data_IF_374278752223
#
_entry.id   IF_374278752223
#
_cell.length_a   1.000
_cell.length_b   1.000
_cell.length_c   1.000
_cell.angle_alpha   90.00
_cell.angle_beta   90.00
_cell.angle_gamma   90.00
#
_symmetry.space_group_name_H-M   'P 1'
#
loop_
_entity.id
_entity.type
_entity.pdbx_description
1 polymer ?
#
# COMPACT_ATOMS: atom_id res chain seq x y z
N UNK A 1 -56.37 13.28 11.77
CA UNK A 1 -55.75 13.74 10.74
C UNK A 1 -54.28 14.10 10.75
N UNK A 2 -52.59 13.42 10.71
CA UNK A 2 -51.83 13.52 11.05
C UNK A 2 -51.64 14.41 9.82
N UNK A 3 -50.71 15.53 10.19
CA UNK A 3 -49.77 16.13 9.58
C UNK A 3 -48.58 15.60 9.33
N UNK A 4 -48.00 15.39 8.14
CA UNK A 4 -46.70 14.63 7.57
C UNK A 4 -46.38 15.85 6.20
N UNK A 5 -45.97 16.70 6.82
CA UNK A 5 -45.03 17.20 5.64
C UNK A 5 -43.44 16.95 5.79
N UNK A 6 -43.29 15.68 5.07
CA UNK A 6 -42.03 15.43 5.00
C UNK A 6 -41.12 16.09 4.02
N UNK A 7 -40.25 17.18 4.75
CA UNK A 7 -39.69 17.74 3.76
C UNK A 7 -38.76 17.10 3.30
N UNK A 8 -38.80 16.90 2.06
CA UNK A 8 -37.71 16.15 0.90
C UNK A 8 -36.38 17.10 1.14
N UNK A 9 -35.55 17.12 1.97
CA UNK A 9 -33.99 17.42 1.85
C UNK A 9 -33.90 17.03 0.07
N UNK A 10 -33.72 17.70 -0.35
CA UNK A 10 -32.91 17.74 -1.14
C UNK A 10 -31.16 17.17 -1.16
N UNK A 11 -30.84 15.90 -1.54
CA UNK A 11 -29.54 15.37 -1.19
C UNK A 11 -29.26 16.52 -2.01
N UNK A 12 -28.53 17.61 -2.27
CA UNK A 12 -27.67 18.54 -3.06
C UNK A 12 -26.23 17.29 -3.61
N UNK A 13 -26.61 16.19 -5.02
CA UNK A 13 -25.08 16.04 -4.99
C UNK A 13 -24.16 16.58 -4.99
N UNK A 14 -23.17 16.23 -4.03
CA UNK A 14 -21.64 16.87 -3.77
C UNK A 14 -21.04 16.93 -5.71
N UNK A 15 -20.74 17.18 -6.26
CA UNK A 15 -20.52 16.86 -7.59
C UNK A 15 -19.29 16.04 -7.95
N UNK A 16 -19.41 14.64 -8.19
CA UNK A 16 -18.38 14.15 -7.91
C UNK A 16 -17.49 14.31 -9.28
N UNK A 17 -16.28 15.06 -8.75
CA UNK A 17 -15.08 15.93 -9.45
C UNK A 17 -14.49 14.91 -10.37
N UNK A 18 -14.83 14.93 -11.85
CA UNK A 18 -13.82 14.04 -12.57
C UNK A 18 -12.04 13.99 -12.13
N UNK A 19 -11.29 13.35 -11.82
CA UNK A 19 -10.13 13.36 -11.66
C UNK A 19 -8.92 13.05 -12.22
N UNK A 20 -9.57 13.13 -13.62
CA UNK A 20 -9.25 12.90 -14.70
C UNK A 20 -7.68 14.47 -15.20
N UNK A 21 -8.31 15.74 -14.39
CA UNK A 21 -8.07 16.39 -14.41
C UNK A 21 -6.73 17.14 -13.77
N UNK A 22 -6.29 16.46 -12.27
CA UNK A 22 -5.43 17.50 -11.85
C UNK A 22 -4.29 16.33 -10.98
N UNK A 23 -3.46 15.27 -11.29
CA UNK A 23 -2.34 14.78 -10.81
C UNK A 23 -1.71 13.86 -11.93
N UNK A 24 -0.95 14.95 -12.10
CA UNK A 24 0.54 14.69 -12.99
C UNK A 24 0.73 13.25 -12.48
N UNK A 25 0.95 11.98 -13.13
CA UNK A 25 1.48 11.22 -12.95
C UNK A 25 3.03 11.18 -13.33
N UNK A 26 4.05 10.96 -12.26
CA UNK A 26 5.35 10.69 -12.56
C UNK A 26 6.13 9.70 -12.29
N UNK A 27 7.15 9.62 -13.13
CA UNK A 27 8.02 8.62 -12.94
C UNK A 27 8.85 8.47 -11.48
N UNK A 28 9.01 7.23 -10.82
CA UNK A 28 9.22 7.48 -9.29
C UNK A 28 10.90 8.43 -9.18
N UNK A 29 11.70 7.87 -10.53
CA UNK A 29 12.81 9.19 -10.99
C UNK A 29 12.56 10.11 -10.59
N UNK A 30 11.99 10.40 -11.43
CA UNK A 30 11.05 12.22 -11.38
C UNK A 30 11.10 12.76 -10.05
N UNK A 31 10.47 11.95 -9.09
CA UNK A 31 10.04 12.81 -7.67
C UNK A 31 11.35 13.61 -6.94
N UNK A 32 11.34 14.73 -6.71
CA UNK A 32 12.44 15.25 -6.17
C UNK A 32 12.37 14.57 -4.80
N UNK A 33 13.83 14.41 -4.46
CA UNK A 33 14.15 14.16 -3.31
C UNK A 33 13.36 14.53 -1.94
N UNK A 34 13.03 15.85 -1.96
CA UNK A 34 11.95 16.38 -0.75
C UNK A 34 10.66 15.73 -1.27
N UNK A 35 10.18 14.47 -0.95
CA UNK A 35 8.92 13.59 -1.02
C UNK A 35 8.03 14.43 -1.09
N UNK A 36 7.45 14.64 -2.45
CA UNK A 36 6.42 15.72 -2.38
C UNK A 36 5.29 15.71 -2.19
N UNK A 37 4.94 17.42 -1.15
CA UNK A 37 4.51 17.40 -0.13
C UNK A 37 2.57 17.22 -0.69
N UNK A 38 2.42 16.23 0.73
CA UNK A 38 0.59 15.75 0.99
C UNK A 38 0.16 16.54 0.02
N UNK A 39 -1.11 17.07 -0.95
CA UNK A 39 -1.28 18.50 -1.85
C UNK A 39 -2.49 18.32 -0.55
N UNK A 40 -2.76 19.44 -0.04
CA UNK A 40 -4.07 20.13 0.78
C UNK A 40 -5.48 18.95 0.30
N UNK A 41 -5.39 18.43 1.56
CA UNK A 41 -6.77 17.34 1.68
C UNK A 41 -7.84 18.01 1.48
N UNK A 42 -8.61 18.69 0.18
CA UNK A 42 -9.39 19.01 0.08
C UNK A 42 -9.84 18.03 -0.70
N UNK A 43 -10.25 16.60 -0.31
CA UNK A 43 -10.45 15.80 -0.89
C UNK A 43 -11.64 15.75 -1.72
N UNK A 44 -11.55 15.47 -3.26
CA UNK A 44 -12.72 14.93 -3.86
C UNK A 44 -12.64 13.46 -3.18
N UNK A 45 -13.95 13.11 -3.24
CA UNK A 45 -14.17 12.14 -3.33
C UNK A 45 -14.05 11.13 -4.01
N UNK A 46 -12.24 10.39 -3.66
CA UNK A 46 -11.99 9.34 -4.61
C UNK A 46 -12.47 8.38 -4.98
N UNK A 47 -13.45 7.75 -5.36
CA UNK A 47 -13.94 6.33 -5.49
C UNK A 47 -12.80 5.33 -6.17
N UNK A 48 -13.12 4.34 -5.54
CA UNK A 48 -12.58 2.96 -5.62
C UNK A 48 -11.96 2.83 -7.03
N UNK A 49 -12.98 2.82 -8.00
CA UNK A 49 -13.50 2.72 -9.06
C UNK A 49 -12.34 3.91 -10.21
N UNK A 50 -12.49 5.00 -9.74
CA UNK A 50 -11.33 6.08 -10.40
C UNK A 50 -10.09 5.61 -10.33
N UNK A 51 -9.08 5.30 -8.64
CA UNK A 51 -8.16 5.33 -8.84
C UNK A 51 -7.54 3.88 -9.63
N UNK A 52 -8.27 2.64 -9.69
CA UNK A 52 -8.35 1.79 -10.62
C UNK A 52 -7.86 2.03 -12.09
N UNK A 53 -8.79 3.00 -12.87
CA UNK A 53 -8.98 3.19 -13.85
C UNK A 53 -7.48 4.21 -14.16
N UNK A 54 -7.52 5.27 -13.19
CA UNK A 54 -6.18 6.17 -13.32
C UNK A 54 -5.12 5.43 -13.35
N UNK A 55 -4.62 3.87 -12.61
CA UNK A 55 -3.70 3.04 -12.52
C UNK A 55 -3.87 2.30 -14.08
N UNK A 56 -4.82 2.01 -14.54
CA UNK A 56 -4.99 1.52 -15.31
C UNK A 56 -4.38 1.74 -17.18
N UNK A 57 -5.22 3.68 -16.83
CA UNK A 57 -4.38 4.33 -18.21
C UNK A 57 -3.39 4.75 -18.02
N UNK A 58 -2.72 4.88 -17.01
CA UNK A 58 -0.89 5.11 -16.80
C UNK A 58 -0.74 3.89 -16.98
N UNK A 59 -0.80 2.23 -16.45
CA UNK A 59 -0.06 1.40 -17.64
C UNK A 59 0.09 1.39 -18.01
N UNK A 60 -1.14 1.66 -19.49
CA UNK A 60 -1.02 1.30 -21.12
C UNK A 60 -0.65 2.38 -21.39
N UNK A 61 -0.59 3.63 -20.67
CA UNK A 61 0.06 4.79 -21.55
C UNK A 61 1.53 4.41 -21.57
N UNK A 62 1.94 4.46 -20.62
CA UNK A 62 3.58 4.46 -20.35
C UNK A 62 4.41 3.03 -20.25
N UNK A 63 3.48 1.79 -20.71
CA UNK A 63 4.05 0.45 -20.44
C UNK A 63 4.56 0.15 -19.22
N UNK A 64 3.95 0.40 -18.01
CA UNK A 64 4.68 0.00 -16.90
C UNK A 64 4.45 -1.30 -16.27
N UNK A 65 5.51 -1.38 -16.24
CA UNK A 65 5.88 -2.79 -15.73
C UNK A 65 6.10 -3.37 -14.43
N UNK A 66 6.23 -2.21 -13.68
CA UNK A 66 6.41 -2.11 -11.84
C UNK A 66 5.51 -1.29 -11.39
N UNK A 67 4.70 -1.24 -10.47
CA UNK A 67 4.00 -0.15 -9.64
C UNK A 67 4.78 -0.97 -8.24
N UNK A 68 4.56 0.71 -7.49
CA UNK A 68 4.91 0.59 -5.62
C UNK A 68 4.11 2.07 -6.02
N UNK A 69 2.70 1.25 -4.50
CA UNK A 69 1.70 1.94 -3.97
C UNK A 69 2.26 2.02 -2.84
N UNK A 70 2.31 3.43 -2.47
CA UNK A 70 2.96 3.68 -1.01
C UNK A 70 1.64 4.98 -0.69
N UNK A 71 0.75 4.44 0.28
CA UNK A 71 0.55 3.69 1.30
C UNK A 71 -0.71 3.04 0.95
N UNK A 72 -0.85 1.83 0.96
CA UNK A 72 -2.12 0.84 1.07
C UNK A 72 -2.77 1.21 2.37
N UNK A 73 -2.41 1.45 3.88
CA UNK A 73 -2.98 1.85 4.80
C UNK A 73 -3.47 3.57 4.58
N UNK A 74 -2.74 4.10 4.08
CA UNK A 74 -3.52 5.53 3.75
C UNK A 74 -5.01 5.36 3.00
N UNK A 75 -4.50 4.43 1.71
CA UNK A 75 -5.78 4.50 0.70
C UNK A 75 -6.87 3.73 1.61
N UNK A 76 -6.77 2.96 2.77
CA UNK A 76 -7.79 1.80 3.06
C UNK A 76 -8.38 3.16 4.24
N UNK A 77 -8.07 4.20 4.77
CA UNK A 77 -8.43 5.16 5.83
C UNK A 77 -9.35 6.03 4.54
N UNK A 78 -8.62 6.61 3.58
CA UNK A 78 -8.99 7.98 3.33
C UNK A 78 -10.26 8.05 1.90
N UNK A 79 -9.88 6.57 1.19
CA UNK A 79 -10.92 6.16 -0.11
C UNK A 79 -12.23 5.65 0.87
N UNK A 80 -12.87 5.96 2.03
CA UNK A 80 -14.01 5.11 2.58
C UNK A 80 -14.96 6.21 3.13
N UNK A 81 -15.88 7.02 2.98
CA UNK A 81 -16.53 7.63 3.63
C UNK A 81 -18.14 6.61 4.20
N UNK A 82 -17.90 5.70 3.25
CA UNK A 82 -19.74 4.73 3.74
C UNK A 82 -19.52 3.72 3.31
N UNK A 83 -18.24 2.83 3.41
CA UNK A 83 -18.74 1.33 2.65
C UNK A 83 -17.72 0.35 3.58
N UNK A 84 -17.80 -0.19 3.35
CA UNK A 84 -17.09 -1.61 3.88
C UNK A 84 -15.19 -1.93 3.55
N UNK A 85 -14.53 -1.29 4.09
CA UNK A 85 -13.03 -1.34 4.27
C UNK A 85 -12.84 -2.87 3.67
N UNK A 86 -12.79 -4.00 3.88
CA UNK A 86 -12.57 -4.97 4.07
C UNK A 86 -12.52 -5.26 2.36
N UNK A 87 -14.23 -5.08 2.00
CA UNK A 87 -14.51 -5.54 0.32
C UNK A 87 -13.51 -4.72 -0.28
N UNK A 88 -13.43 -3.19 -0.23
CA UNK A 88 -12.33 -2.54 -0.89
C UNK A 88 -11.26 -3.39 -1.03
N UNK A 89 -10.74 -3.03 -0.02
CA UNK A 89 -9.30 -3.75 -0.53
C UNK A 89 -9.07 -5.08 -1.01
N UNK A 90 -10.29 -5.99 -0.85
CA UNK A 90 -10.20 -7.23 -1.16
C UNK A 90 -10.11 -7.16 -3.12
N UNK A 91 -11.30 -5.84 -3.03
CA UNK A 91 -11.18 -5.87 -4.67
C UNK A 91 -9.88 -5.18 -5.29
N UNK A 92 -9.57 -4.09 -4.64
CA UNK A 92 -8.33 -3.31 -5.31
C UNK A 92 -7.23 -4.88 -5.40
N UNK A 93 -6.98 -5.46 -4.49
CA UNK A 93 -6.02 -6.53 -4.27
C UNK A 93 -5.95 -7.43 -5.72
N UNK A 94 -7.27 -7.73 -6.01
CA UNK A 94 -7.56 -8.52 -6.79
C UNK A 94 -7.24 -8.11 -8.05
N UNK A 95 -7.73 -6.99 -8.61
CA UNK A 95 -7.59 -5.84 -9.70
C UNK A 95 -6.01 -5.68 -10.24
N UNK A 96 -4.94 -5.39 -8.40
CA UNK A 96 -3.68 -5.50 -8.76
C UNK A 96 -2.83 -6.88 -9.35
N UNK A 97 -3.81 -7.94 -8.94
CA UNK A 97 -2.97 -9.19 -9.55
C UNK A 97 -3.42 -9.24 -11.21
N UNK A 98 -4.85 -8.91 -11.34
CA UNK A 98 -5.33 -9.08 -12.99
C UNK A 98 -4.44 -8.23 -13.52
N UNK A 99 -3.70 -7.02 -13.27
CA UNK A 99 -2.90 -6.47 -13.88
C UNK A 99 -1.47 -7.02 -14.69
N UNK A 100 -1.45 -8.26 -14.06
CA UNK A 100 -0.27 -8.70 -14.57
C UNK A 100 1.45 -8.24 -14.62
N UNK A 101 1.18 -7.25 -13.95
CA UNK A 101 2.25 -6.91 -13.89
C UNK A 101 3.49 -6.61 -11.91
N UNK A 102 3.86 -6.48 -11.80
CA UNK A 102 4.82 -6.49 -10.67
C UNK A 102 4.25 -5.46 -9.56
N UNK A 103 3.81 -5.92 -8.64
CA UNK A 103 3.24 -4.62 -7.43
C UNK A 103 4.11 -5.43 -5.99
N UNK A 104 4.04 -3.50 -5.83
CA UNK A 104 4.78 -3.79 -4.23
C UNK A 104 3.77 -2.72 -3.51
N UNK A 105 2.88 -3.52 -2.10
CA UNK A 105 2.27 -2.18 -1.47
C UNK A 105 3.11 -1.74 -0.40
N UNK A 106 3.22 -0.98 0.08
CA UNK A 106 3.09 -0.63 1.59
C UNK A 106 2.18 -1.07 2.23
N UNK A 107 2.27 -1.53 3.51
CA UNK A 107 0.92 -1.69 4.83
C UNK A 107 1.76 -1.43 6.40
N UNK A 108 1.29 -0.71 6.67
CA UNK A 108 2.07 -0.13 8.20
C UNK A 108 0.88 -1.13 9.04
N UNK A 109 1.58 -2.12 9.61
CA UNK A 109 1.11 -2.85 10.59
C UNK A 109 1.37 -2.43 11.61
N UNK A 110 -0.26 -2.23 12.35
CA UNK A 110 -0.96 -1.56 13.74
C UNK A 110 -0.55 -2.29 14.89
N UNK A 111 -0.09 -3.40 15.10
CA UNK A 111 -0.35 -4.54 15.96
C UNK A 111 1.09 -4.50 15.76
N UNK A 112 2.15 -4.16 15.86
CA UNK A 112 4.09 -4.00 16.03
C UNK A 112 3.77 -4.21 16.69
N UNK A 113 3.47 -4.00 18.30
CA UNK A 113 4.39 -4.54 19.82
C UNK A 113 4.19 -5.67 20.14
N UNK A 114 2.54 -6.21 19.58
CA UNK A 114 2.24 -7.72 20.17
C UNK A 114 2.37 -8.82 18.62
N UNK A 115 3.54 -9.47 18.29
CA UNK A 115 3.59 -10.55 17.83
C UNK A 115 2.15 -11.68 17.58
N UNK A 116 1.86 -11.76 19.11
CA UNK A 116 0.67 -12.54 19.12
C UNK A 116 -0.69 -12.56 19.31
N UNK A 117 -1.14 -11.26 18.84
CA UNK A 117 -2.29 -10.86 18.92
C UNK A 117 -2.31 -10.26 17.52
N UNK A 118 -1.55 -10.39 15.96
CA UNK A 118 -1.37 -9.94 15.03
C UNK A 118 -2.74 -10.37 14.39
N UNK A 119 -3.55 -9.42 14.13
CA UNK A 119 -4.73 -10.03 13.39
C UNK A 119 -4.92 -10.13 11.90
N UNK A 120 -5.00 -11.10 11.16
CA UNK A 120 -4.79 -11.26 9.60
C UNK A 120 -5.62 -10.40 8.43
N UNK A 121 -5.26 -9.66 8.29
CA UNK A 121 -5.79 -8.43 7.42
C UNK A 121 -6.33 -8.90 5.91
N UNK A 122 -6.77 -8.59 5.49
CA UNK A 122 -7.20 -8.28 3.82
C UNK A 122 -5.91 -8.83 2.95
N UNK A 123 -4.76 -7.93 3.49
CA UNK A 123 -3.80 -7.72 2.92
C UNK A 123 -3.10 -8.71 3.25
N UNK A 124 -2.87 -9.83 4.23
CA UNK A 124 -2.01 -10.77 4.77
C UNK A 124 -3.02 -11.57 3.56
N UNK A 125 -3.89 -11.72 3.22
CA UNK A 125 -4.94 -13.16 2.67
C UNK A 125 -4.82 -13.29 1.12
N UNK A 126 -4.86 -11.72 0.45
CA UNK A 126 -4.49 -11.23 -0.75
C UNK A 126 -3.06 -11.07 -1.44
N UNK A 127 -2.76 -11.19 -0.84
CA UNK A 127 -1.18 -10.85 -1.20
C UNK A 127 -0.55 -12.35 -1.29
N UNK A 128 0.22 -12.62 -2.81
CA UNK A 128 1.19 -13.84 -3.66
C UNK A 128 2.29 -13.59 -2.50
N UNK A 129 3.13 -12.45 -2.06
CA UNK A 129 4.50 -12.38 -1.34
C UNK A 129 4.23 -11.08 0.15
N UNK A 130 4.38 -11.56 0.95
CA UNK A 130 4.85 -10.75 1.97
C UNK A 130 6.31 -10.62 2.73
N UNK A 131 6.57 -9.28 2.48
CA UNK A 131 8.03 -9.03 2.87
C UNK A 131 8.07 -8.14 4.48
N UNK A 132 7.97 -8.29 5.55
CA UNK A 132 8.50 -8.00 6.39
C UNK A 132 9.17 -7.38 7.02
N UNK A 133 9.14 -6.14 7.39
CA UNK A 133 10.25 -4.94 8.58
C UNK A 133 9.92 -5.38 9.62
N UNK A 134 11.23 -5.30 10.93
CA UNK A 134 10.53 -5.69 11.73
C UNK A 134 11.84 -4.39 12.48
N UNK A 135 11.53 -3.56 13.51
CA UNK A 135 12.44 -3.19 14.37
C UNK A 135 12.58 -3.43 16.06
N UNK A 136 13.63 -3.88 16.43
CA UNK A 136 13.42 -3.88 18.06
C UNK A 136 14.10 -3.00 18.83
N UNK A 137 14.18 -2.49 19.91
CA UNK A 137 14.96 -1.89 20.57
C UNK A 137 15.86 -2.59 21.29
N UNK A 138 17.07 -1.97 21.10
CA UNK A 138 18.48 -2.84 22.02
C UNK A 138 19.19 -1.70 22.71
N UNK A 139 19.77 -2.11 23.73
CA UNK A 139 20.36 -0.93 24.78
C UNK A 139 21.45 0.36 23.89
N UNK A 140 21.83 0.19 22.68
CA UNK A 140 22.34 0.72 21.62
C UNK A 140 21.72 1.75 20.16
N UNK A 141 20.02 1.49 20.84
CA UNK A 141 19.13 1.95 19.33
C UNK A 141 18.23 0.05 18.74
N UNK A 142 17.95 1.11 17.82
CA UNK A 142 16.95 0.16 17.06
C UNK A 142 17.61 -0.81 15.84
N UNK A 143 17.25 -2.05 16.13
CA UNK A 143 17.79 -2.84 14.91
C UNK A 143 17.02 -3.05 14.10
N UNK A 144 17.03 -2.80 12.85
CA UNK A 144 16.33 -3.84 11.64
C UNK A 144 16.43 -4.94 11.49
N UNK A 145 15.14 -5.54 11.06
CA UNK A 145 15.30 -6.86 10.27
C UNK A 145 14.44 -6.84 9.70
N UNK A 146 14.58 -7.82 8.49
CA UNK A 146 13.02 -8.44 7.36
C UNK A 146 13.57 -9.46 7.10
N UNK A 147 11.96 -10.23 7.27
CA UNK A 147 11.81 -11.38 6.31
C UNK A 147 10.99 -11.31 5.13
N UNK A 148 10.76 -12.53 4.86
CA UNK A 148 9.87 -12.82 3.80
C UNK A 148 9.17 -14.33 4.38
N UNK A 149 7.41 -13.82 4.78
CA UNK A 149 7.10 -14.40 5.94
C UNK A 149 5.98 -15.40 4.53
N UNK A 150 6.01 -14.65 3.76
CA UNK A 150 5.17 -15.48 2.09
C UNK A 150 5.43 -15.30 1.28
N UNK A 151 6.05 -16.04 0.41
CA UNK A 151 6.14 -16.26 -1.13
C UNK A 151 5.35 -17.16 -1.86
N UNK A 152 3.93 -16.80 -2.22
CA UNK A 152 3.62 -18.26 -3.11
C UNK A 152 4.31 -18.47 -4.59
N UNK A 153 3.97 -19.66 -4.55
CA UNK A 153 5.05 -20.40 -6.00
C UNK A 153 6.33 -20.49 -6.05
N UNK A 154 7.37 -20.23 -4.57
CA UNK A 154 8.65 -19.73 -5.08
C UNK A 154 9.34 -20.39 -3.31
N UNK A 155 10.47 -21.31 -3.30
CA UNK A 155 11.03 -21.00 -1.73
C UNK A 155 11.50 -19.56 -2.05
N UNK A 156 11.47 -19.48 -0.31
CA UNK A 156 12.19 -18.41 0.44
C UNK A 156 13.18 -18.45 1.57
N UNK A 157 13.70 -17.93 1.98
CA UNK A 157 14.60 -17.82 3.38
C UNK A 157 13.45 -17.15 4.49
N UNK A 158 13.25 -18.24 5.47
CA UNK A 158 12.27 -17.92 6.29
C UNK A 158 12.98 -17.17 7.75
N UNK A 159 14.18 -16.95 7.82
CA UNK A 159 14.97 -16.95 8.86
C UNK A 159 14.48 -14.84 8.57
N UNK A 160 14.79 -14.08 9.79
CA UNK A 160 14.69 -13.04 9.91
C UNK A 160 16.10 -12.44 9.94
N UNK A 161 16.51 -11.76 8.71
CA UNK A 161 17.88 -11.08 8.48
C UNK A 161 18.19 -9.97 9.02
N UNK A 162 19.16 -9.55 9.69
CA UNK A 162 19.42 -8.37 9.44
C UNK A 162 19.76 -7.57 8.54
N UNK A 163 18.93 -6.20 8.64
CA UNK A 163 19.47 -5.29 8.00
C UNK A 163 19.11 -3.52 8.57
N UNK A 164 20.26 -2.66 7.27
CA UNK A 164 20.59 -1.58 7.63
C UNK A 164 19.97 -0.46 6.61
N UNK A 165 19.71 0.39 6.77
CA UNK A 165 19.59 1.69 5.85
C UNK A 165 20.42 2.64 5.68
N UNK A 166 21.06 2.83 4.95
CA UNK A 166 21.95 3.95 4.96
C UNK A 166 21.77 4.86 3.57
N UNK A 167 23.31 5.48 3.36
CA UNK A 167 23.04 6.66 2.41
C UNK A 167 23.00 5.80 1.03
N UNK A 168 23.94 4.60 0.92
CA UNK A 168 23.29 3.82 -0.23
C UNK A 168 21.60 3.02 -0.50
N UNK A 169 21.25 3.46 1.02
CA UNK A 169 19.61 2.71 0.72
C UNK A 169 19.29 1.28 1.59
N UNK A 170 18.68 0.47 1.11
CA UNK A 170 18.32 -0.36 2.20
C UNK A 170 19.44 -2.01 1.63
N UNK A 171 19.78 -2.36 2.99
CA UNK A 171 21.08 -3.10 2.57
C UNK A 171 20.88 -4.52 3.29
N UNK A 172 20.80 -5.43 3.17
CA UNK A 172 20.39 -6.69 4.53
C UNK A 172 21.35 -7.41 4.39
N UNK A 173 21.77 -7.44 5.60
CA UNK A 173 23.02 -8.24 6.25
C UNK A 173 23.20 -9.63 6.18
N UNK A 174 24.07 -9.99 5.29
CA UNK A 174 23.70 -11.65 5.28
C UNK A 174 24.61 -12.00 6.69
N UNK A 175 24.03 -12.57 7.75
CA UNK A 175 24.57 -13.94 8.64
C UNK A 175 25.10 -15.24 7.38
N UNK A 176 26.56 -15.06 7.17
CA UNK A 176 27.42 -16.26 7.38
C UNK A 176 27.11 -16.53 5.07
N UNK A 177 27.92 -15.47 4.23
CA UNK A 177 28.18 -15.94 2.66
C UNK A 177 29.48 -17.12 3.48
N UNK A 178 28.76 -18.05 3.37
CA UNK A 178 30.21 -19.20 3.09
C UNK A 178 30.23 -19.10 1.70
N UNK A 179 31.38 -18.70 1.43
CA UNK A 179 32.08 -17.95 0.02
C UNK A 179 31.58 -19.66 -0.54
N UNK A 180 31.90 -20.48 -0.91
CA UNK A 180 31.66 -21.81 -1.54
C UNK A 180 33.07 -21.73 -2.33
N UNK A 181 34.33 -22.05 -1.86
CA UNK A 181 35.51 -21.99 -1.98
C UNK A 181 36.15 -21.83 -3.70
N UNK A 182 36.64 -21.05 -4.05
CA UNK A 182 37.71 -22.05 -5.10
C UNK A 182 38.70 -23.26 -4.42
#
# INVERSE_FOLDING_TARGET
>A
MLDATLEMKSYERTPVRDVSIQRKSEAFGGVFPEIARSADLRNPELTANAVQEMIKNEILKNKIMRIVIDSGTSMRYFLMTNGDRNHFMQSFFRFLGDLGITTLVTIQDSHYYDPTHRSCGVEDIMARGIIRQYRWLQSNGFRLGIAIEKFRGSKHDTKIRRAKITHLGFQVLDGQGRRRGN
#
